data_IF_266493793536
#
_entry.id   IF_266493793536
#
_cell.length_a   1.000
_cell.length_b   1.000
_cell.length_c   1.000
_cell.angle_alpha   90.00
_cell.angle_beta   90.00
_cell.angle_gamma   90.00
#
_symmetry.space_group_name_H-M   'P 1'
#
loop_
_entity.id
_entity.type
_entity.pdbx_description
1 polymer ?
#
# COMPACT_ATOMS: atom_id res chain seq x y z
N UNK A 1 15.87 15.36 49.79
CA UNK A 1 14.69 14.27 49.34
C UNK A 1 14.24 14.64 47.71
N UNK A 2 15.27 14.27 46.95
CA UNK A 2 14.59 14.80 45.37
C UNK A 2 13.82 13.64 44.88
N UNK A 3 12.66 14.10 44.66
CA UNK A 3 11.82 13.05 43.86
C UNK A 3 12.44 12.62 42.14
N UNK A 4 12.56 11.55 41.69
CA UNK A 4 13.32 11.55 40.70
C UNK A 4 12.32 11.46 39.81
N UNK A 5 11.86 12.28 38.80
CA UNK A 5 10.57 12.30 38.02
C UNK A 5 11.17 11.17 37.41
N UNK A 6 9.51 10.40 36.54
CA UNK A 6 9.35 8.84 35.65
C UNK A 6 9.95 9.00 34.44
N UNK A 7 11.29 8.60 34.00
CA UNK A 7 11.25 8.41 32.71
C UNK A 7 10.59 7.28 31.84
N UNK A 8 8.92 7.61 32.14
CA UNK A 8 8.13 6.80 31.40
C UNK A 8 7.54 7.72 30.01
N UNK A 9 8.01 9.00 29.73
CA UNK A 9 7.44 9.83 28.63
C UNK A 9 7.92 9.94 27.54
N UNK A 10 9.37 8.68 27.29
CA UNK A 10 10.31 8.64 26.47
C UNK A 10 10.44 7.37 25.53
N UNK A 11 8.96 6.37 25.77
CA UNK A 11 9.14 5.91 24.29
C UNK A 11 8.30 6.63 22.94
N UNK A 12 9.17 6.79 22.44
CA UNK A 12 8.88 6.64 20.81
C UNK A 12 8.42 5.42 20.47
N UNK A 13 7.02 5.51 20.17
CA UNK A 13 5.84 4.55 19.57
C UNK A 13 6.52 3.76 18.58
N UNK A 14 7.21 2.94 19.16
CA UNK A 14 7.81 1.85 18.32
C UNK A 14 7.18 0.90 17.59
N UNK A 15 6.03 1.35 16.96
CA UNK A 15 5.13 0.88 16.25
C UNK A 15 4.82 1.31 14.61
N UNK A 16 5.44 1.20 13.98
CA UNK A 16 5.50 1.21 12.46
C UNK A 16 3.86 1.88 12.02
N UNK A 17 4.01 2.60 11.19
CA UNK A 17 2.67 2.88 10.68
C UNK A 17 2.56 3.04 9.45
N UNK A 18 1.32 1.99 8.88
CA UNK A 18 1.24 1.39 7.31
C UNK A 18 -0.23 2.07 7.18
N UNK A 19 0.13 2.41 5.87
CA UNK A 19 -1.53 3.05 5.20
C UNK A 19 -1.12 2.05 3.72
N UNK A 20 -2.27 1.60 3.79
CA UNK A 20 -2.93 0.85 2.71
C UNK A 20 -3.79 1.89 2.28
N UNK A 21 -3.30 2.69 1.35
CA UNK A 21 -4.40 3.75 0.29
C UNK A 21 -4.85 2.96 -0.93
N UNK A 22 -6.03 3.08 -1.43
CA UNK A 22 -6.60 2.96 -2.54
C UNK A 22 -7.47 3.68 -3.35
N UNK A 23 -7.71 3.00 -4.59
CA UNK A 23 -8.65 3.37 -5.27
C UNK A 23 -9.71 2.55 -5.79
N UNK A 24 -11.17 2.62 -5.41
CA UNK A 24 -12.07 1.13 -6.12
C UNK A 24 -12.82 1.69 -6.55
N UNK A 25 -13.55 1.37 -7.87
CA UNK A 25 -14.73 1.43 -8.80
C UNK A 25 -15.34 0.27 -7.96
N UNK A 26 -15.52 -0.83 -8.25
CA UNK A 26 -16.32 -1.80 -8.23
C UNK A 26 -16.04 -3.02 -7.10
N UNK A 27 -14.75 -2.33 -6.18
CA UNK A 27 -14.78 -3.18 -4.83
C UNK A 27 -13.43 -4.29 -4.80
N UNK A 28 -12.97 -4.47 -6.34
CA UNK A 28 -12.31 -5.59 -6.10
C UNK A 28 -10.74 -5.29 -5.74
N UNK A 29 -10.33 -3.76 -5.99
CA UNK A 29 -8.74 -3.24 -5.00
C UNK A 29 -9.55 -2.75 -3.83
N UNK A 30 -10.77 -2.93 -3.39
CA UNK A 30 -10.57 -2.73 -1.97
C UNK A 30 -10.89 -4.09 -1.04
N UNK A 31 -11.10 -5.31 -2.13
CA UNK A 31 -11.10 -6.55 -0.97
C UNK A 31 -9.85 -6.76 -1.23
N UNK A 32 -8.76 -6.01 -2.63
CA UNK A 32 -7.37 -6.60 -2.58
C UNK A 32 -6.61 -5.94 -0.73
N UNK A 33 -6.99 -4.70 -0.72
CA UNK A 33 -6.81 -3.91 0.40
C UNK A 33 -6.83 -4.15 1.74
N UNK A 34 -8.02 -5.01 1.54
CA UNK A 34 -8.38 -5.63 2.79
C UNK A 34 -7.31 -7.04 3.45
N UNK A 35 -6.98 -7.69 2.48
CA UNK A 35 -5.98 -8.73 2.35
C UNK A 35 -4.75 -8.09 2.79
N UNK A 36 -3.84 -7.07 1.87
CA UNK A 36 -3.23 -6.27 2.41
C UNK A 36 -2.92 -5.45 3.87
N UNK A 37 -4.22 -5.01 4.29
CA UNK A 37 -4.64 -4.53 5.72
C UNK A 37 -4.38 -5.12 6.80
N UNK A 38 -4.81 -6.93 6.20
CA UNK A 38 -4.90 -8.07 7.50
C UNK A 38 -3.29 -8.22 7.43
N UNK A 39 -2.79 -8.48 6.50
CA UNK A 39 -1.02 -8.83 6.72
C UNK A 39 -0.10 -7.83 7.47
N UNK A 40 -0.66 -6.65 7.39
CA UNK A 40 -0.06 -5.60 7.89
C UNK A 40 -0.56 -6.08 9.90
N UNK A 41 -1.30 -6.28 9.29
CA UNK A 41 -2.42 -6.35 11.24
C UNK A 41 -1.49 -7.33 11.75
N UNK A 42 -0.76 -8.61 10.94
CA UNK A 42 -0.35 -9.81 11.63
C UNK A 42 0.79 -9.65 12.32
N UNK A 43 1.53 -8.38 11.89
CA UNK A 43 2.84 -7.85 12.08
C UNK A 43 3.03 -7.09 12.94
N UNK A 44 1.73 -6.40 13.71
CA UNK A 44 2.00 -6.01 14.69
C UNK A 44 1.86 -4.31 14.05
N UNK A 45 2.18 -4.20 13.32
CA UNK A 45 2.31 -3.05 12.86
C UNK A 45 0.88 -1.97 13.10
N UNK A 46 0.84 -1.04 13.31
CA UNK A 46 -0.45 0.16 12.96
C UNK A 46 -0.36 0.21 11.82
N UNK A 47 -2.11 -0.12 11.08
CA UNK A 47 -2.51 -0.02 10.02
C UNK A 47 -3.87 0.64 10.20
N UNK A 48 -3.37 1.67 8.84
CA UNK A 48 -4.62 2.53 8.68
C UNK A 48 -5.02 2.26 7.11
N UNK A 49 -6.36 2.06 6.91
CA UNK A 49 -7.03 1.93 5.66
C UNK A 49 -7.98 3.19 5.05
N UNK A 50 -7.52 3.63 4.18
CA UNK A 50 -8.15 4.76 3.18
C UNK A 50 -7.87 4.93 1.86
N UNK A 51 -9.04 5.84 1.32
CA UNK A 51 -9.19 5.80 -0.37
C UNK A 51 -9.15 7.43 -0.24
N UNK A 52 -8.52 7.17 -1.78
CA UNK A 52 -8.24 8.56 -2.26
C UNK A 52 -9.81 9.00 -2.48
N UNK A 53 -10.28 10.23 -2.70
CA UNK A 53 -11.31 10.93 -3.22
C UNK A 53 -11.78 10.44 -4.56
N UNK A 54 -12.98 9.84 -4.74
CA UNK A 54 -13.65 9.71 -5.77
C UNK A 54 -14.06 10.75 -7.05
N UNK A 55 -12.95 11.45 -7.93
CA UNK A 55 -13.40 12.55 -9.13
C UNK A 55 -14.01 11.63 -10.28
N UNK A 56 -14.37 10.73 -10.17
CA UNK A 56 -14.65 9.55 -11.72
C UNK A 56 -16.73 10.18 -11.58
N UNK A 57 -16.89 10.43 -12.98
CA UNK A 57 -18.49 11.10 -13.27
C UNK A 57 -19.44 9.91 -13.71
N UNK A 58 -18.77 8.84 -12.42
CA UNK A 58 -19.40 7.49 -12.24
C UNK A 58 -20.01 7.13 -11.00
N UNK A 59 -21.32 7.26 -10.86
CA UNK A 59 -21.50 7.14 -9.45
C UNK A 59 -21.42 5.32 -9.22
N UNK A 60 -20.98 4.59 -9.35
CA UNK A 60 -20.47 3.11 -9.65
C UNK A 60 -19.30 2.60 -8.35
N UNK A 61 -18.92 3.39 -7.71
CA UNK A 61 -18.04 3.57 -6.48
C UNK A 61 -18.43 2.85 -5.44
N UNK A 62 -18.68 1.61 -5.53
CA UNK A 62 -18.87 0.58 -4.31
C UNK A 62 -17.46 0.78 -3.00
N UNK A 63 -17.41 2.19 -2.76
CA UNK A 63 -16.46 2.42 -1.79
C UNK A 63 -17.74 2.55 -0.82
N UNK A 64 -17.38 1.45 0.13
CA UNK A 64 -17.99 1.45 1.50
C UNK A 64 -17.55 2.62 2.38
N UNK A 65 -17.24 2.30 3.31
CA UNK A 65 -17.44 3.33 4.85
C UNK A 65 -16.01 3.56 5.09
N UNK A 66 -15.30 3.25 4.28
CA UNK A 66 -13.81 3.80 4.66
C UNK A 66 -13.65 5.23 4.27
N UNK A 67 -12.94 5.69 4.86
CA UNK A 67 -12.73 7.26 4.71
C UNK A 67 -11.63 7.80 4.03
N UNK A 68 -11.81 8.74 3.73
CA UNK A 68 -11.19 9.61 2.49
C UNK A 68 -9.79 9.84 3.53
N UNK A 69 -8.58 9.93 2.57
CA UNK A 69 -7.10 9.85 3.23
C UNK A 69 -7.07 11.83 3.33
N UNK A 70 -6.82 12.17 4.49
CA UNK A 70 -6.54 13.76 4.34
C UNK A 70 -4.78 13.58 3.76
N UNK A 71 -4.95 14.86 2.57
CA UNK A 71 -3.37 14.32 1.80
C UNK A 71 -2.00 14.75 2.76
N UNK A 72 -2.52 15.80 3.87
CA UNK A 72 -1.61 16.25 4.53
C UNK A 72 -1.00 15.36 5.48
N UNK A 73 -1.60 14.21 6.20
CA UNK A 73 -1.25 13.33 6.63
C UNK A 73 -0.41 12.38 5.70
N UNK A 74 -0.06 11.79 4.84
CA UNK A 74 1.00 10.93 4.28
C UNK A 74 2.27 10.89 4.99
N UNK A 75 2.88 12.07 5.06
CA UNK A 75 4.32 11.98 6.15
C UNK A 75 4.36 11.19 7.67
N UNK A 76 3.41 11.27 7.98
CA UNK A 76 2.57 10.44 9.36
C UNK A 76 2.72 9.44 9.37
N UNK A 77 3.07 8.16 7.92
CA UNK A 77 3.09 7.01 8.01
C UNK A 77 4.77 6.37 7.75
N UNK A 78 5.31 5.30 7.80
CA UNK A 78 6.35 4.57 7.68
C UNK A 78 6.32 4.16 6.26
N UNK A 79 5.66 3.52 5.93
CA UNK A 79 5.05 2.92 5.04
C UNK A 79 3.87 3.32 4.10
N UNK A 80 3.57 3.25 2.51
CA UNK A 80 2.59 3.07 1.80
C UNK A 80 2.51 2.50 0.76
N UNK A 81 0.93 1.84 0.81
CA UNK A 81 0.64 0.70 0.20
C UNK A 81 -0.19 1.19 -0.77
N UNK A 82 0.04 1.20 -2.12
CA UNK A 82 -0.97 2.14 -3.00
C UNK A 82 -1.88 1.26 -3.84
N UNK A 83 -3.09 0.68 -3.60
CA UNK A 83 -3.91 0.23 -4.88
C UNK A 83 -5.09 0.87 -5.86
N UNK A 84 -4.48 0.73 -6.89
CA UNK A 84 -5.81 0.96 -8.05
C UNK A 84 -5.97 0.15 -9.18
N UNK A 85 -7.12 -0.06 -9.65
CA UNK A 85 -7.69 -0.57 -10.49
C UNK A 85 -7.17 0.32 -12.05
N UNK A 86 -6.54 -0.89 -13.15
CA UNK A 86 -6.36 -0.63 -14.13
C UNK A 86 -7.14 0.61 -15.15
N UNK A 87 -6.71 1.32 -15.48
CA UNK A 87 -7.45 2.22 -16.91
C UNK A 87 -6.29 2.16 -17.73
N UNK A 88 -6.09 1.01 -19.08
CA UNK A 88 -5.72 1.16 -20.08
C UNK A 88 -3.86 0.72 -19.80
N UNK A 89 -3.52 0.12 -18.71
CA UNK A 89 -2.10 -0.37 -17.92
C UNK A 89 -1.84 0.85 -17.32
N UNK A 90 -2.88 1.69 -17.00
CA UNK A 90 -2.17 3.13 -15.99
C UNK A 90 -2.86 2.95 -14.87
N UNK A 91 -2.51 3.80 -13.43
CA UNK A 91 -3.85 3.63 -12.61
C UNK A 91 -4.90 4.52 -13.25
N UNK A 92 -5.91 4.49 -12.29
CA UNK A 92 -7.11 5.15 -12.54
C UNK A 92 -7.01 6.72 -12.26
N UNK A 93 -8.01 7.23 -12.77
CA UNK A 93 -7.78 9.29 -12.71
C UNK A 93 -7.56 9.79 -11.67
N UNK A 94 -8.90 8.93 -10.81
CA UNK A 94 -8.72 9.46 -9.17
C UNK A 94 -7.56 9.19 -7.92
N UNK A 95 -6.61 8.43 -8.51
CA UNK A 95 -5.41 8.15 -8.23
C UNK A 95 -4.17 8.76 -8.80
N UNK A 96 -4.09 8.92 -10.07
CA UNK A 96 -3.41 10.00 -10.64
C UNK A 96 -3.63 11.59 -9.88
N UNK A 97 -5.06 11.98 -10.09
CA UNK A 97 -5.36 13.42 -8.99
C UNK A 97 -5.28 13.55 -8.07
N UNK A 98 -5.18 12.75 -7.60
CA UNK A 98 -4.54 12.28 -5.56
C UNK A 98 -3.30 12.72 -6.08
N UNK A 99 -2.15 12.09 -6.70
CA UNK A 99 -0.72 11.94 -7.11
C UNK A 99 -0.33 13.73 -7.02
N UNK A 100 -1.45 14.03 -7.84
CA UNK A 100 -1.13 15.54 -9.16
C UNK A 100 -0.84 16.67 -7.92
N UNK A 101 -1.59 16.48 -6.57
CA UNK A 101 -1.87 17.31 -5.57
C UNK A 101 -1.10 17.22 -4.65
N UNK A 102 -0.32 16.61 -4.56
CA UNK A 102 0.83 15.78 -3.37
C UNK A 102 2.52 16.84 -3.93
N UNK A 103 2.30 17.83 -4.95
CA UNK A 103 3.97 18.62 -5.10
C UNK A 103 4.08 19.19 -4.24
N UNK A 104 3.82 19.57 -2.74
CA UNK A 104 4.56 20.45 -1.82
C UNK A 104 5.11 19.04 -0.96
N UNK A 105 4.25 17.82 -0.67
CA UNK A 105 4.80 16.50 0.09
C UNK A 105 6.12 16.23 -0.74
N UNK A 106 6.34 15.83 -1.82
CA UNK A 106 7.38 16.09 -2.82
C UNK A 106 8.54 17.17 -3.03
N UNK A 107 8.19 18.51 -2.87
CA UNK A 107 9.21 19.45 -2.47
C UNK A 107 9.55 19.56 -1.50
N UNK A 108 9.06 18.87 -0.50
CA UNK A 108 9.71 18.96 0.90
C UNK A 108 10.38 17.66 1.58
N UNK A 109 10.40 16.70 0.62
CA UNK A 109 10.80 15.76 0.65
C UNK A 109 10.84 14.70 1.84
N UNK A 110 9.36 14.76 2.17
CA UNK A 110 8.72 14.62 3.11
C UNK A 110 8.20 12.62 3.11
N UNK A 111 8.89 12.52 2.22
CA UNK A 111 8.18 10.96 2.04
C UNK A 111 9.79 10.23 1.38
N UNK A 112 10.66 11.04 1.79
CA UNK A 112 11.84 10.27 1.95
C UNK A 112 12.87 9.23 2.66
N UNK A 113 12.43 7.70 1.89
CA UNK A 113 13.22 6.68 2.85
C UNK A 113 11.96 6.03 3.57
N UNK A 114 10.69 6.61 3.11
CA UNK A 114 9.87 5.71 3.57
C UNK A 114 9.86 4.59 2.68
N UNK A 115 8.96 3.47 3.17
CA UNK A 115 8.50 2.18 2.57
C UNK A 115 7.51 2.19 1.69
N UNK A 116 7.77 2.14 0.15
CA UNK A 116 6.63 1.94 -0.79
C UNK A 116 6.07 0.66 -1.52
N UNK A 117 4.80 0.39 -1.73
CA UNK A 117 4.56 -0.46 -2.46
C UNK A 117 3.24 -0.73 -3.30
N UNK A 118 3.34 -1.48 -4.24
CA UNK A 118 2.03 -1.13 -4.94
C UNK A 118 0.83 -2.57 -4.81
N UNK A 119 -0.38 -2.27 -6.01
CA UNK A 119 -1.30 -3.59 -5.68
C UNK A 119 -2.29 -3.07 -7.21
N UNK A 120 -2.84 -3.93 -7.62
CA UNK A 120 -3.80 -3.45 -8.47
C UNK A 120 -5.05 -4.64 -9.40
N UNK A 121 -5.61 -3.97 -10.00
CA UNK A 121 -6.88 -4.79 -10.04
C UNK A 121 -7.37 -4.89 -12.03
N UNK A 122 -7.45 -5.89 -12.52
CA UNK A 122 -7.26 -5.77 -14.05
C UNK A 122 -8.63 -6.35 -14.43
N UNK A 123 -9.30 -6.03 -15.76
CA UNK A 123 -10.41 -6.78 -16.26
C UNK A 123 -10.26 -8.34 -17.29
N UNK A 124 -8.68 -8.22 -17.40
CA UNK A 124 -8.04 -9.69 -18.33
C UNK A 124 -6.52 -10.04 -17.24
N UNK A 125 -6.12 -10.97 -17.99
CA UNK A 125 -4.81 -12.10 -17.53
C UNK A 125 -4.07 -10.54 -17.48
N UNK A 126 -3.42 -9.64 -18.80
CA UNK A 126 -2.74 -9.43 -19.43
C UNK A 126 -2.90 -7.86 -19.71
N UNK A 127 -4.02 -7.42 -19.13
CA UNK A 127 -4.26 -6.08 -19.67
C UNK A 127 -3.67 -5.21 -18.72
N UNK A 128 -2.76 -4.77 -18.25
CA UNK A 128 -2.12 -4.27 -17.32
C UNK A 128 -1.42 -4.58 -15.87
N UNK A 129 -1.44 -5.94 -15.92
CA UNK A 129 -1.34 -5.92 -14.19
C UNK A 129 0.02 -5.35 -13.66
N UNK A 130 0.99 -5.54 -14.87
CA UNK A 130 2.69 -5.64 -14.62
C UNK A 130 2.99 -4.02 -14.06
N UNK A 131 1.60 -3.25 -15.96
CA UNK A 131 2.29 -2.12 -16.05
C UNK A 131 1.34 -1.18 -15.49
N UNK A 132 0.55 -1.33 -14.78
CA UNK A 132 -0.29 -0.24 -13.66
C UNK A 132 0.43 -0.36 -12.23
N UNK A 133 1.13 -1.22 -11.65
CA UNK A 133 2.04 -1.51 -11.15
C UNK A 133 3.37 -0.60 -11.06
N UNK A 134 3.91 -0.88 -12.12
CA UNK A 134 5.23 0.20 -12.35
C UNK A 134 5.24 1.64 -12.55
N UNK A 135 3.80 1.99 -12.93
CA UNK A 135 2.78 3.10 -12.98
C UNK A 135 3.19 3.76 -11.69
N UNK A 136 2.63 2.50 -10.63
CA UNK A 136 2.18 3.37 -9.42
C UNK A 136 3.46 3.66 -8.88
N UNK A 137 4.63 2.44 -8.59
CA UNK A 137 5.92 2.21 -7.95
C UNK A 137 7.01 3.41 -8.82
N UNK A 138 6.76 4.42 -10.05
CA UNK A 138 7.44 5.02 -10.62
C UNK A 138 7.29 6.40 -9.69
N UNK A 139 5.54 6.57 -9.81
CA UNK A 139 5.15 7.94 -8.71
C UNK A 139 5.99 7.43 -7.00
N UNK A 140 6.52 6.37 -6.72
CA UNK A 140 6.82 6.12 -5.37
C UNK A 140 8.25 6.54 -5.37
N UNK A 141 8.82 6.09 -6.54
CA UNK A 141 10.48 6.57 -6.62
C UNK A 141 10.52 7.84 -6.69
N UNK A 142 9.90 8.62 -7.05
CA UNK A 142 9.95 10.17 -7.07
C UNK A 142 9.98 10.82 -6.44
N UNK A 143 8.77 10.18 -5.20
CA UNK A 143 8.96 10.41 -3.57
C UNK A 143 9.92 10.03 -3.20
N UNK A 144 11.14 9.61 -3.30
CA UNK A 144 12.29 9.17 -3.05
C UNK A 144 12.10 7.97 -1.67
N UNK A 145 10.61 6.92 -2.07
CA UNK A 145 10.27 5.65 -1.42
C UNK A 145 11.30 4.67 -1.79
N UNK A 146 11.98 3.81 -0.74
CA UNK A 146 12.17 2.53 -0.80
C UNK A 146 11.33 1.43 -1.34
N UNK A 147 11.67 0.62 -2.32
CA UNK A 147 10.08 -0.11 -3.01
C UNK A 147 10.50 -1.17 -2.46
N UNK A 148 9.11 -1.87 -1.78
CA UNK A 148 8.73 -3.17 -1.82
C UNK A 148 8.08 -3.66 -2.52
N UNK A 149 8.85 -5.24 -3.23
CA UNK A 149 7.90 -5.90 -4.02
C UNK A 149 7.24 -7.47 -3.65
N UNK A 150 6.69 -7.82 -4.15
CA UNK A 150 6.61 -9.23 -3.74
C UNK A 150 7.18 -10.50 -4.48
N UNK A 151 8.28 -10.70 -3.63
CA UNK A 151 9.40 -11.65 -4.61
C UNK A 151 8.86 -13.10 -4.78
N UNK A 152 9.78 -14.17 -5.23
CA UNK A 152 9.18 -14.77 -5.75
C UNK A 152 9.96 -16.18 -4.60
N UNK A 153 10.03 -15.64 -3.25
CA UNK A 153 9.93 -16.60 -2.28
C UNK A 153 8.47 -17.09 -2.00
N UNK A 154 7.56 -15.97 -2.25
CA UNK A 154 6.12 -16.14 -2.33
C UNK A 154 5.69 -17.20 -3.35
N UNK A 155 5.83 -18.58 -3.27
CA UNK A 155 5.45 -19.20 -4.23
C UNK A 155 3.77 -19.44 -5.01
N UNK A 156 3.18 -18.74 -4.14
CA UNK A 156 1.97 -18.56 -5.07
C UNK A 156 1.76 -17.97 -6.36
N UNK A 157 2.76 -17.03 -6.87
CA UNK A 157 3.22 -16.43 -8.17
C UNK A 157 3.46 -17.58 -8.92
N UNK A 158 3.96 -18.14 -8.73
CA UNK A 158 3.86 -19.31 -9.86
C UNK A 158 3.43 -20.64 -9.48
N UNK A 159 1.80 -20.27 -9.19
CA UNK A 159 1.16 -20.94 -9.59
C UNK A 159 0.51 -21.32 -11.09
N UNK A 160 -0.10 -22.54 -11.52
CA UNK A 160 -0.39 -22.82 -12.77
C UNK A 160 -1.89 -23.35 -13.02
N UNK A 161 -2.84 -23.57 -11.85
CA UNK A 161 -3.63 -24.35 -11.54
C UNK A 161 -5.12 -23.82 -12.43
N UNK A 162 -5.10 -21.88 -11.57
CA UNK A 162 -5.87 -21.63 -11.94
C UNK A 162 -5.28 -20.25 -12.84
N UNK A 163 -6.34 -19.41 -13.01
CA UNK A 163 -5.60 -18.13 -13.64
C UNK A 163 -6.22 -17.27 -12.04
N UNK A 164 -4.83 -16.80 -11.85
CA UNK A 164 -4.79 -15.61 -10.80
C UNK A 164 -3.37 -14.70 -11.20
N UNK A 165 -3.88 -13.57 -10.51
CA UNK A 165 -3.40 -12.03 -10.54
C UNK A 165 -1.68 -12.61 -9.49
N UNK A 166 -1.19 -11.76 -9.01
CA UNK A 166 -0.16 -11.71 -8.45
C UNK A 166 1.24 -11.58 -9.48
N UNK A 167 1.94 -10.54 -9.32
CA UNK A 167 3.29 -10.10 -10.04
C UNK A 167 4.43 -9.81 -8.77
N UNK A 168 5.69 -10.10 -9.52
CA UNK A 168 7.30 -9.68 -8.51
C UNK A 168 6.73 -8.03 -8.28
N UNK A 169 6.04 -7.40 -8.66
CA UNK A 169 5.84 -6.27 -9.00
C UNK A 169 4.80 -5.54 -7.75
N UNK A 170 4.26 -6.43 -7.31
CA UNK A 170 3.05 -6.32 -6.24
C UNK A 170 2.12 -7.39 -6.64
N UNK A 171 1.06 -7.31 -5.47
CA UNK A 171 -0.36 -8.33 -5.64
C UNK A 171 -1.16 -7.77 -6.72
N UNK A 172 -1.82 -8.60 -7.16
CA UNK A 172 -3.15 -8.46 -8.39
C UNK A 172 -3.99 -9.37 -8.09
N UNK A 173 -5.37 -8.91 -8.58
CA UNK A 173 -6.60 -9.87 -8.87
C UNK A 173 -6.78 -9.41 -10.90
N UNK A 174 -7.62 -10.41 -11.32
CA UNK A 174 -8.44 -10.52 -12.66
C UNK A 174 -10.29 -10.43 -12.04
N UNK A 175 -10.39 -9.37 -12.55
CA UNK A 175 -11.88 -8.95 -12.13
C UNK A 175 -12.83 -9.48 -13.29
N UNK A 176 -12.19 -10.29 -14.87
CA UNK A 176 -13.10 -10.26 -15.68
C UNK A 176 -13.82 -9.30 -16.17
N UNK A 177 -14.06 -9.26 -17.56
CA UNK A 177 -14.68 -8.40 -18.50
C UNK A 177 -15.94 -7.66 -18.03
N UNK A 178 -16.65 -8.54 -17.64
CA UNK A 178 -17.67 -7.97 -16.98
C UNK A 178 -17.43 -7.59 -15.76
N UNK A 179 -16.41 -7.84 -14.82
CA UNK A 179 -16.41 -7.50 -13.33
C UNK A 179 -16.81 -8.60 -12.55
N UNK A 180 -17.21 -9.85 -12.57
CA UNK A 180 -18.02 -10.54 -12.41
C UNK A 180 -16.97 -12.17 -10.97
N UNK A 181 -15.67 -11.91 -11.90
CA UNK A 181 -14.58 -12.72 -11.26
C UNK A 181 -14.36 -11.46 -9.59
N UNK A 182 -14.57 -11.95 -8.77
CA UNK A 182 -13.99 -11.23 -7.32
C UNK A 182 -12.22 -12.00 -7.32
N UNK A 183 -11.81 -11.22 -6.04
CA UNK A 183 -10.28 -11.88 -5.52
C UNK A 183 -9.93 -13.09 -5.11
N UNK A 184 -9.42 -14.74 -5.38
CA UNK A 184 -9.21 -15.86 -5.61
C UNK A 184 -8.56 -15.81 -4.46
N UNK A 185 -8.69 -17.18 -3.46
CA UNK A 185 -7.94 -17.48 -2.54
C UNK A 185 -6.43 -17.59 -2.68
N UNK A 186 -6.17 -17.79 -3.71
CA UNK A 186 -4.60 -17.43 -4.04
C UNK A 186 -4.13 -15.77 -4.10
N UNK A 187 -5.19 -14.90 -4.69
CA UNK A 187 -5.04 -13.99 -4.94
C UNK A 187 -4.74 -12.74 -3.48
N UNK A 188 -5.46 -13.25 -2.51
CA UNK A 188 -5.58 -12.56 -1.02
C UNK A 188 -4.30 -13.29 -0.44
N UNK A 189 -4.01 -14.26 -0.33
CA UNK A 189 -2.98 -14.82 -0.19
C UNK A 189 -2.04 -14.18 -0.31
N UNK A 190 -1.71 -13.76 -1.37
CA UNK A 190 -0.23 -12.96 -1.97
C UNK A 190 -0.52 -11.75 -1.76
N UNK A 191 -1.97 -10.92 -1.57
CA UNK A 191 -1.96 -9.98 -1.13
C UNK A 191 -1.74 -9.72 0.55
N UNK A 192 -2.28 -10.56 1.31
CA UNK A 192 -1.66 -10.65 2.47
C UNK A 192 0.07 -11.02 3.23
N UNK A 193 0.52 -11.88 2.24
CA UNK A 193 1.72 -11.88 2.28
C UNK A 193 2.87 -10.79 1.89
N UNK A 194 1.78 -9.71 1.03
CA UNK A 194 2.51 -8.22 0.67
C UNK A 194 2.71 -7.94 1.42
N UNK A 195 1.58 -7.35 2.66
CA UNK A 195 1.42 -6.63 3.69
C UNK A 195 2.55 -6.77 4.79
N UNK A 196 2.20 -8.40 5.09
CA UNK A 196 3.23 -9.07 5.78
C UNK A 196 4.67 -8.59 6.03
N UNK A 197 4.59 -8.48 4.66
CA UNK A 197 6.28 -8.16 4.00
C UNK A 197 6.99 -6.85 4.44
N UNK A 198 5.73 -5.79 3.98
CA UNK A 198 5.66 -4.21 3.93
C UNK A 198 6.00 -4.20 5.24
N UNK A 199 5.07 -4.67 6.49
CA UNK A 199 4.66 -4.68 7.76
C UNK A 199 6.94 -4.81 8.07
N UNK A 200 7.34 -5.87 7.80
CA UNK A 200 8.26 -6.04 8.53
C UNK A 200 9.46 -5.11 8.16
N UNK A 201 9.07 -4.68 6.83
CA UNK A 201 10.34 -3.97 6.50
C UNK A 201 10.45 -2.23 7.14
N UNK A 202 8.66 -1.67 7.60
CA UNK A 202 8.92 -0.79 8.02
C UNK A 202 9.37 -0.81 9.45
N UNK A 203 8.99 -1.69 10.11
CA UNK A 203 9.09 -2.24 11.54
C UNK A 203 10.68 -2.25 11.83
N UNK A 204 11.41 -3.14 10.86
CA UNK A 204 12.67 -2.84 10.52
C UNK A 204 13.24 -1.70 10.34
N UNK A 205 12.91 -0.82 9.73
CA UNK A 205 13.69 0.68 9.41
C UNK A 205 13.45 1.49 10.68
N UNK A 206 12.05 1.33 11.10
CA UNK A 206 12.10 2.41 12.93
C UNK A 206 12.80 1.84 13.56
N UNK A 207 13.19 0.42 14.06
CA UNK A 207 14.23 -0.12 15.03
C UNK A 207 15.40 0.53 14.59
N UNK A 208 15.97 0.52 13.46
CA UNK A 208 17.20 0.82 12.82
C UNK A 208 17.38 2.25 13.33
N UNK A 209 16.43 3.06 13.27
CA UNK A 209 16.14 4.33 13.52
C UNK A 209 16.32 4.92 14.98
N UNK A 210 15.94 4.04 15.53
CA UNK A 210 16.25 3.98 16.67
C UNK A 210 17.24 3.58 17.63
N UNK A 211 17.84 2.70 17.07
CA UNK A 211 19.09 2.62 17.08
C UNK A 211 20.22 3.85 17.01
N UNK A 212 19.94 4.24 15.93
CA UNK A 212 21.13 5.25 14.64
C UNK A 212 21.37 6.57 15.72
N UNK A 213 20.05 7.12 16.33
CA UNK A 213 19.32 8.05 17.27
C UNK A 213 19.97 8.40 18.57
N UNK A 214 20.36 6.82 19.15
CA UNK A 214 20.98 7.02 20.70
C UNK A 214 22.90 6.27 20.01
N UNK A 215 23.33 6.16 19.27
CA UNK A 215 24.53 6.14 19.26
C UNK A 215 24.80 7.20 18.77
N UNK A 216 24.43 7.94 17.70
CA UNK A 216 25.22 9.50 17.23
C UNK A 216 24.85 10.61 18.25
N UNK A 217 24.42 10.47 19.36
CA UNK A 217 24.59 11.73 20.46
C UNK A 217 25.71 10.76 21.27
#
# INVERSE_FOLDING_TARGET
MAQTQNDSDQYHDSTAKVLVLYYSCYGHTATLAEGVAEGVGEMGAQVDVRRVPDTSDHNRTKAGVVPVIEMATLPAYDAIIVGSPTRYGRMAGPMASFFDKTGAIWASNALVGKIGAAFTSTGSQHGGQETTLLGILINLMHFGMTIATVPYSEKRLTNLDEVSGGTPYGASTVSAADGSRLPTANELAIAKWQGRHVADLALSMVAGQTVRSKTVQ
#
